data_IF_802454638948
#
_entry.id   IF_802454638948
#
_cell.length_a   1.000
_cell.length_b   1.000
_cell.length_c   1.000
_cell.angle_alpha   90.00
_cell.angle_beta   90.00
_cell.angle_gamma   90.00
#
_symmetry.space_group_name_H-M   'P 1'
#
loop_
_entity.id
_entity.type
_entity.pdbx_description
1 polymer ?
#
# COMPACT_ATOMS: atom_id res chain seq x y z
N UNK A 1 23.98 -35.28 17.27
CA UNK A 1 24.20 -34.64 15.84
C UNK A 1 24.99 -33.42 15.95
N UNK A 2 25.94 -33.59 15.39
CA UNK A 2 26.02 -32.34 14.96
C UNK A 2 25.68 -31.44 13.77
N UNK A 3 24.38 -30.16 13.77
CA UNK A 3 23.92 -29.64 12.86
C UNK A 3 25.20 -29.30 11.76
N UNK A 4 25.03 -29.70 10.49
CA UNK A 4 26.28 -28.86 9.55
C UNK A 4 25.62 -27.50 9.06
N UNK A 5 26.60 -26.74 10.06
CA UNK A 5 26.20 -25.31 9.62
C UNK A 5 27.01 -25.12 8.42
N UNK A 6 26.67 -24.12 7.30
CA UNK A 6 26.89 -23.79 6.08
C UNK A 6 27.47 -22.18 6.54
N UNK A 7 28.88 -22.22 6.69
CA UNK A 7 29.63 -21.26 6.98
C UNK A 7 30.55 -20.70 5.76
N UNK A 8 30.17 -19.14 5.82
CA UNK A 8 30.71 -18.33 4.57
C UNK A 8 32.17 -18.73 4.70
N UNK A 9 32.23 -18.74 2.98
CA UNK A 9 33.57 -19.38 2.45
C UNK A 9 34.30 -21.12 2.58
N UNK A 10 33.07 -21.43 3.53
CA UNK A 10 33.14 -23.13 3.02
C UNK A 10 32.76 -23.31 1.59
N UNK A 11 33.61 -24.48 0.93
CA UNK A 11 33.11 -25.22 -0.38
C UNK A 11 31.56 -25.49 -0.45
N UNK A 12 30.73 -25.74 -1.54
CA UNK A 12 29.62 -26.16 -1.32
C UNK A 12 29.56 -27.13 -3.13
N UNK A 13 29.87 -28.21 -2.68
CA UNK A 13 29.72 -29.58 -3.85
C UNK A 13 28.27 -29.72 -4.16
N UNK A 14 27.80 -29.78 -5.36
CA UNK A 14 26.73 -30.20 -6.04
C UNK A 14 26.80 -30.86 -7.21
N UNK A 15 25.86 -31.87 -7.66
CA UNK A 15 25.93 -32.16 -8.59
C UNK A 15 24.83 -31.80 -9.63
N UNK A 16 25.16 -32.22 -11.00
CA UNK A 16 24.10 -31.60 -11.48
C UNK A 16 23.19 -33.00 -11.65
N UNK A 17 21.52 -32.37 -11.99
CA UNK A 17 20.19 -33.58 -11.85
C UNK A 17 20.40 -34.48 -13.67
N UNK A 18 20.14 -35.19 -13.49
CA UNK A 18 19.68 -35.85 -14.68
C UNK A 18 18.76 -35.78 -15.39
N UNK A 19 17.83 -35.19 -15.16
CA UNK A 19 16.76 -33.90 -15.72
C UNK A 19 17.21 -32.63 -16.39
N UNK A 20 18.10 -32.14 -16.06
CA UNK A 20 19.25 -30.90 -16.90
C UNK A 20 18.68 -30.74 -18.52
N UNK A 21 18.23 -30.12 -19.32
CA UNK A 21 18.06 -30.07 -20.44
C UNK A 21 19.78 -29.39 -21.28
N UNK A 22 19.40 -30.14 -22.19
CA UNK A 22 21.35 -30.26 -22.84
C UNK A 22 21.51 -28.81 -23.17
N UNK A 23 20.86 -27.92 -23.52
CA UNK A 23 21.09 -26.66 -24.05
C UNK A 23 21.58 -25.64 -22.47
N UNK A 24 21.43 -26.23 -21.25
CA UNK A 24 22.08 -25.87 -19.94
C UNK A 24 23.54 -26.37 -19.75
N UNK A 25 23.94 -27.48 -19.69
CA UNK A 25 24.66 -28.59 -20.38
C UNK A 25 25.69 -27.65 -20.60
N UNK A 26 25.51 -26.89 -22.13
CA UNK A 26 26.49 -26.72 -23.19
C UNK A 26 26.81 -25.39 -23.00
N UNK A 27 25.79 -24.68 -22.37
CA UNK A 27 26.36 -23.14 -21.56
C UNK A 27 26.56 -23.34 -20.46
N UNK A 28 26.98 -24.29 -19.53
CA UNK A 28 27.88 -24.44 -18.82
C UNK A 28 29.15 -24.71 -18.93
N UNK A 29 29.53 -25.78 -19.91
CA UNK A 29 30.64 -26.43 -20.56
C UNK A 29 30.99 -25.01 -21.51
N UNK A 30 30.27 -24.04 -21.90
CA UNK A 30 31.24 -22.84 -22.45
C UNK A 30 31.53 -22.24 -21.51
N UNK A 31 30.96 -21.70 -20.55
CA UNK A 31 31.12 -20.89 -19.39
C UNK A 31 32.50 -21.53 -18.81
N UNK A 32 32.75 -22.47 -18.46
CA UNK A 32 33.77 -23.08 -17.90
C UNK A 32 34.85 -22.88 -18.93
N UNK A 33 35.09 -23.21 -20.30
CA UNK A 33 35.83 -22.64 -21.08
C UNK A 33 36.24 -21.35 -20.94
N UNK A 34 35.48 -20.17 -21.58
CA UNK A 34 35.70 -19.06 -21.05
C UNK A 34 35.94 -18.52 -19.64
N UNK A 35 35.67 -18.52 -18.27
CA UNK A 35 35.58 -18.04 -17.23
C UNK A 35 37.10 -19.13 -16.34
N UNK A 36 36.98 -20.20 -17.10
CA UNK A 36 38.02 -20.99 -15.98
C UNK A 36 38.32 -20.88 -14.77
N UNK A 37 39.57 -20.36 -14.55
CA UNK A 37 39.38 -20.26 -13.25
C UNK A 37 38.58 -18.95 -12.25
N UNK A 38 37.67 -18.23 -13.03
CA UNK A 38 36.62 -18.06 -12.22
C UNK A 38 35.56 -18.07 -12.52
N UNK A 39 35.32 -19.42 -13.19
CA UNK A 39 33.57 -20.27 -13.39
C UNK A 39 32.76 -20.48 -11.85
N UNK A 40 33.82 -21.26 -10.81
CA UNK A 40 33.24 -21.17 -9.59
C UNK A 40 32.58 -19.87 -9.28
N UNK A 41 33.20 -19.04 -9.30
CA UNK A 41 32.82 -17.30 -8.47
C UNK A 41 31.73 -17.37 -9.89
N UNK A 42 31.66 -17.33 -10.92
CA UNK A 42 30.60 -16.70 -11.79
C UNK A 42 28.87 -17.63 -11.37
N UNK A 43 29.71 -19.29 -11.16
CA UNK A 43 28.30 -19.99 -10.77
C UNK A 43 28.10 -19.62 -9.33
N UNK A 44 28.54 -19.28 -8.20
CA UNK A 44 28.83 -18.72 -7.22
C UNK A 44 27.66 -17.84 -7.27
N UNK A 45 27.63 -16.49 -8.05
CA UNK A 45 26.70 -15.67 -8.23
C UNK A 45 25.22 -16.02 -8.67
N UNK A 46 25.42 -16.81 -9.97
CA UNK A 46 23.96 -17.60 -10.16
C UNK A 46 23.26 -18.42 -9.31
N UNK A 47 23.33 -18.73 -8.23
CA UNK A 47 23.32 -19.48 -7.36
C UNK A 47 22.61 -18.73 -5.92
N UNK A 48 23.44 -17.68 -5.43
CA UNK A 48 23.09 -16.34 -4.81
C UNK A 48 21.94 -15.97 -4.91
N UNK A 49 21.91 -15.76 -6.70
CA UNK A 49 21.00 -14.93 -7.11
C UNK A 49 19.46 -15.29 -6.95
N UNK A 50 19.87 -17.47 -7.61
CA UNK A 50 18.98 -17.75 -7.56
C UNK A 50 18.15 -18.55 -6.41
N UNK A 51 18.44 -18.42 -5.53
CA UNK A 51 18.56 -18.32 -4.23
C UNK A 51 17.72 -17.23 -3.51
N UNK A 52 18.16 -15.78 -3.60
CA UNK A 52 17.24 -14.80 -3.79
C UNK A 52 15.82 -14.58 -4.26
N UNK A 53 15.96 -15.10 -5.45
CA UNK A 53 14.85 -15.23 -6.02
C UNK A 53 13.71 -16.79 -5.58
N UNK A 54 14.46 -17.40 -5.26
CA UNK A 54 13.14 -18.33 -4.64
C UNK A 54 12.48 -18.14 -3.08
N UNK A 55 13.34 -17.20 -2.22
CA UNK A 55 12.61 -16.84 -1.22
C UNK A 55 12.27 -15.71 -1.35
N UNK A 56 12.36 -14.94 -2.29
CA UNK A 56 11.54 -13.84 -3.04
C UNK A 56 10.18 -14.22 -3.54
N UNK A 57 10.00 -15.60 -3.97
CA UNK A 57 8.89 -16.37 -4.49
C UNK A 57 8.37 -16.65 -3.45
N UNK A 58 8.76 -17.67 -2.16
CA UNK A 58 8.05 -18.33 -1.20
C UNK A 58 7.49 -17.05 -0.40
N UNK A 59 7.64 -15.72 -0.37
CA UNK A 59 6.96 -14.63 0.08
C UNK A 59 6.35 -14.51 -0.60
N UNK A 60 4.90 -14.69 -0.53
CA UNK A 60 3.90 -13.44 -1.19
C UNK A 60 4.07 -12.08 -1.11
N UNK A 61 5.61 -11.55 -2.14
CA UNK A 61 6.01 -10.15 -1.51
C UNK A 61 5.76 -9.45 -3.08
N UNK A 62 5.10 -8.48 -3.37
CA UNK A 62 4.76 -7.77 -4.41
C UNK A 62 5.65 -6.59 -4.06
N UNK A 63 6.72 -6.71 -5.49
CA UNK A 63 7.85 -5.98 -5.55
C UNK A 63 7.35 -4.34 -6.50
N UNK A 64 7.41 -3.35 -5.99
CA UNK A 64 7.05 -2.39 -7.08
C UNK A 64 8.67 -1.70 -7.24
N UNK A 65 8.30 -1.47 -8.09
CA UNK A 65 10.04 -0.30 -8.86
C UNK A 65 9.70 0.91 -8.59
N UNK A 66 10.84 1.57 -8.45
CA UNK A 66 10.34 3.07 -8.00
C UNK A 66 10.98 4.06 -9.31
N UNK A 67 9.86 4.95 -9.12
CA UNK A 67 9.92 5.78 -10.63
C UNK A 67 10.94 6.65 -10.39
N UNK A 68 11.45 6.86 -11.31
CA UNK A 68 12.78 8.00 -11.77
C UNK A 68 12.11 9.44 -11.37
N UNK A 69 13.08 10.06 -10.73
CA UNK A 69 12.58 11.67 -10.51
C UNK A 69 11.95 11.47 -9.07
N UNK A 70 11.85 10.52 -8.30
CA UNK A 70 11.59 11.09 -7.08
C UNK A 70 12.79 11.91 -5.81
N UNK A 71 12.01 13.28 -5.40
CA UNK A 71 13.20 13.97 -4.94
C UNK A 71 13.31 13.41 -3.31
N UNK A 72 14.18 13.48 -2.51
CA UNK A 72 15.04 13.39 -1.19
C UNK A 72 13.79 13.19 -0.18
N UNK A 73 12.94 14.19 -0.33
CA UNK A 73 11.73 14.16 0.58
C UNK A 73 10.86 13.07 0.14
N UNK A 74 10.51 12.89 -0.97
CA UNK A 74 9.39 12.12 -1.26
C UNK A 74 10.15 10.21 -0.90
N UNK A 75 11.75 10.33 -1.55
CA UNK A 75 12.02 9.35 -1.06
C UNK A 75 11.89 9.06 0.53
N UNK A 76 12.79 10.22 1.20
CA UNK A 76 12.32 9.83 2.78
C UNK A 76 10.94 9.33 3.18
N UNK A 77 9.93 10.05 2.52
CA UNK A 77 8.30 9.40 3.19
C UNK A 77 7.98 8.13 3.00
N UNK A 78 8.62 7.88 1.64
CA UNK A 78 8.32 6.70 1.10
C UNK A 78 8.88 5.55 2.18
N UNK A 79 10.28 5.65 2.80
CA UNK A 79 10.88 4.76 4.06
C UNK A 79 9.87 4.87 5.31
N UNK A 80 9.17 6.39 5.49
CA UNK A 80 8.50 6.16 6.67
C UNK A 80 7.72 5.42 7.20
N UNK A 81 7.66 4.46 8.05
CA UNK A 81 6.42 3.36 8.68
C UNK A 81 5.37 4.01 8.37
N UNK A 82 4.53 4.82 8.17
CA UNK A 82 2.89 5.33 8.41
C UNK A 82 3.23 5.42 7.06
N UNK A 83 4.05 5.75 6.12
CA UNK A 83 3.41 5.81 4.82
C UNK A 83 3.89 4.61 4.12
N UNK A 84 4.68 3.45 4.68
CA UNK A 84 4.60 2.07 3.82
C UNK A 84 3.14 1.46 4.76
N UNK A 85 2.86 1.88 5.83
CA UNK A 85 1.30 0.85 6.37
C UNK A 85 0.23 1.96 5.44
N UNK A 86 0.46 3.41 4.64
CA UNK A 86 -0.87 4.06 3.91
C UNK A 86 -0.84 2.95 2.79
N UNK A 87 0.65 2.44 2.00
CA UNK A 87 0.86 2.39 0.64
C UNK A 87 0.13 1.03 0.72
N UNK A 88 0.45 0.59 2.06
CA UNK A 88 -0.23 -0.80 2.01
C UNK A 88 -1.33 -1.20 2.07
N UNK A 89 -2.41 -0.54 2.86
CA UNK A 89 -3.55 -0.46 3.02
C UNK A 89 -3.97 0.04 1.78
N UNK A 90 -3.41 0.94 0.98
CA UNK A 90 -4.47 1.60 -0.23
C UNK A 90 -3.79 0.17 -1.22
N UNK A 91 -2.50 -0.95 -1.42
CA UNK A 91 -2.83 -1.80 -2.07
C UNK A 91 -3.40 -2.98 -1.58
N UNK A 92 -3.67 -3.52 -0.22
CA UNK A 92 -4.38 -4.18 -0.04
C UNK A 92 -5.99 -4.06 -0.46
N UNK A 93 -6.40 -2.60 -0.70
CA UNK A 93 -8.05 -2.46 -0.63
C UNK A 93 -7.55 -2.08 -2.60
N UNK A 94 -6.94 -1.96 -3.38
CA UNK A 94 -7.11 -2.39 -4.72
C UNK A 94 -7.03 -3.55 -5.34
N UNK A 95 -6.09 -4.61 -4.68
CA UNK A 95 -6.61 -6.10 -4.28
C UNK A 95 -7.55 -6.67 -4.04
N UNK A 96 -8.39 -5.98 -3.28
CA UNK A 96 -9.84 -6.61 -2.71
C UNK A 96 -10.91 -6.05 -3.56
N UNK A 97 -10.69 -4.97 -4.11
CA UNK A 97 -12.05 -4.21 -4.89
C UNK A 97 -11.45 -2.81 -5.87
N UNK A 98 -11.03 -3.37 -7.04
CA UNK A 98 -9.88 -2.15 -7.73
C UNK A 98 -10.55 -1.05 -8.06
N UNK A 99 -12.52 -1.36 -8.24
CA UNK A 99 -13.36 -0.45 -8.82
C UNK A 99 -13.69 0.50 -7.75
N UNK A 100 -14.25 0.15 -6.42
CA UNK A 100 -13.95 0.93 -5.47
C UNK A 100 -13.08 2.29 -5.02
N UNK A 101 -11.38 1.17 -5.61
CA UNK A 101 -10.84 2.14 -4.84
C UNK A 101 -10.13 2.70 -6.05
N UNK A 102 -10.34 2.44 -7.36
CA UNK A 102 -9.92 3.28 -8.24
C UNK A 102 -11.14 4.82 -8.41
N UNK A 103 -12.30 4.38 -8.08
CA UNK A 103 -12.89 5.83 -7.65
C UNK A 103 -13.55 6.55 -6.78
N UNK A 104 -12.85 5.90 -5.34
CA UNK A 104 -12.17 6.95 -4.09
C UNK A 104 -11.10 7.61 -4.79
N UNK A 105 -10.09 6.91 -5.07
CA UNK A 105 -8.19 7.93 -5.35
C UNK A 105 -8.80 8.66 -6.80
N UNK A 106 -9.71 8.45 -7.22
CA UNK A 106 -10.27 9.28 -8.84
C UNK A 106 -10.54 10.82 -7.67
N UNK A 107 -11.63 10.38 -7.01
CA UNK A 107 -12.65 11.93 -6.08
C UNK A 107 -11.85 12.23 -5.25
N UNK A 108 -10.69 11.57 -4.74
CA UNK A 108 -8.85 12.35 -3.73
C UNK A 108 -8.36 12.71 -4.96
N UNK A 109 -8.12 12.61 -5.98
CA UNK A 109 -7.31 13.33 -7.03
C UNK A 109 -7.99 14.58 -7.43
N UNK A 110 -9.33 14.12 -8.11
CA UNK A 110 -9.74 15.03 -8.35
C UNK A 110 -10.04 17.01 -7.68
N UNK A 111 -9.90 16.99 -6.78
CA UNK A 111 -9.94 17.66 -5.85
C UNK A 111 -9.03 18.62 -6.03
N UNK A 112 -7.95 18.08 -6.64
CA UNK A 112 -6.23 18.58 -7.02
C UNK A 112 -5.75 18.70 -8.00
N UNK A 113 -6.86 18.19 -9.14
CA UNK A 113 -6.85 18.92 -10.87
C UNK A 113 -7.61 19.49 -10.88
N UNK A 114 -7.75 20.37 -11.57
CA UNK A 114 -8.39 21.82 -11.88
C UNK A 114 -9.81 20.48 -13.02
N UNK A 115 -10.82 21.58 -12.73
CA UNK A 115 -12.37 21.01 -12.95
C UNK A 115 -12.56 21.85 -14.83
N UNK A 116 -11.82 21.70 -15.47
CA UNK A 116 -11.43 22.03 -16.95
C UNK A 116 -11.54 20.83 -17.98
N UNK A 117 -11.46 19.47 -17.67
CA UNK A 117 -11.38 19.14 -18.73
C UNK A 117 -12.06 18.00 -18.08
N UNK A 118 -13.12 17.78 -17.83
CA UNK A 118 -14.49 16.91 -17.76
C UNK A 118 -15.74 17.32 -18.45
N UNK A 119 -15.81 16.79 -20.13
CA UNK A 119 -17.17 16.66 -20.98
C UNK A 119 -17.85 16.59 -20.19
N UNK A 120 -19.02 17.98 -20.71
CA UNK A 120 -20.20 18.17 -19.68
C UNK A 120 -20.97 16.41 -20.17
N UNK A 121 -21.89 16.22 -18.99
CA UNK A 121 -22.71 15.23 -19.68
C UNK A 121 -23.58 15.83 -20.05
N UNK A 122 -23.99 15.18 -21.11
CA UNK A 122 -25.15 15.29 -22.10
C UNK A 122 -26.15 15.43 -21.39
N UNK A 123 -27.20 17.16 -21.64
CA UNK A 123 -28.09 17.00 -20.82
C UNK A 123 -28.79 16.14 -21.31
N UNK A 124 -29.84 15.88 -20.87
CA UNK A 124 -30.95 14.83 -21.52
C UNK A 124 -32.15 15.64 -22.45
N UNK A 125 -32.73 15.00 -23.19
CA UNK A 125 -33.65 16.01 -24.00
C UNK A 125 -34.70 16.57 -23.53
N UNK A 126 -35.17 17.77 -23.74
CA UNK A 126 -36.50 18.28 -23.05
C UNK A 126 -37.92 17.41 -23.17
N UNK A 127 -38.21 17.04 -22.36
CA UNK A 127 -39.55 16.74 -21.95
C UNK A 127 -40.31 17.75 -22.80
N UNK A 128 -41.20 17.27 -24.06
CA UNK A 128 -41.89 17.86 -24.84
C UNK A 128 -43.21 17.99 -23.86
N UNK A 129 -44.15 19.04 -23.94
CA UNK A 129 -45.53 19.23 -22.65
C UNK A 129 -46.23 19.22 -24.26
N UNK A 130 -47.36 18.82 -23.94
CA UNK A 130 -48.55 18.50 -24.34
C UNK A 130 -48.35 18.11 -26.06
N UNK A 131 -49.62 17.30 -26.67
CA UNK A 131 -50.44 17.47 -26.35
C UNK A 131 -51.45 15.25 -26.22
N UNK A 132 -52.62 14.86 -25.59
CA UNK A 132 -54.05 15.67 -25.57
C UNK A 132 -54.12 14.88 -24.08
N UNK A 133 -55.47 15.33 -23.57
CA UNK A 133 -56.48 14.74 -22.75
C UNK A 133 -57.59 14.82 -23.21
N UNK A 134 -58.27 13.39 -23.27
CA UNK A 134 -60.08 13.44 -23.15
C UNK A 134 -60.46 12.15 -23.07
N UNK A 135 -60.77 11.22 -22.24
CA UNK A 135 -61.87 10.41 -21.53
C UNK A 135 -62.23 10.01 -20.38
N UNK A 136 -63.00 10.51 -19.60
CA UNK A 136 -63.62 9.51 -18.65
C UNK A 136 -63.45 9.26 -17.17
N UNK A 137 -63.45 10.13 -15.72
CA UNK A 137 -64.14 10.26 -14.63
C UNK A 137 -64.85 9.03 -14.20
N UNK A 138 -64.82 8.54 -12.93
CA UNK A 138 -64.50 9.62 -11.48
C UNK A 138 -63.99 8.53 -10.26
N UNK A 139 -64.05 8.93 -9.32
CA UNK A 139 -64.16 8.71 -7.95
C UNK A 139 -62.84 7.49 -7.53
N UNK A 140 -62.55 7.91 -5.91
CA UNK A 140 -63.24 9.13 -5.12
C UNK A 140 -61.96 9.49 -3.75
N UNK A 141 -61.98 10.33 -2.70
CA UNK A 141 -61.55 10.73 -1.63
C UNK A 141 -60.17 10.34 -1.40
N UNK A 142 -59.11 11.24 -1.51
CA UNK A 142 -59.01 11.90 -0.14
C UNK A 142 -59.36 11.52 1.25
N UNK A 143 -57.51 11.75 2.36
CA UNK A 143 -57.60 11.98 3.30
C UNK A 143 -56.07 12.31 3.49
N UNK A 144 -55.83 13.92 4.38
CA UNK A 144 -54.77 14.58 4.41
C UNK A 144 -54.02 14.05 6.02
N UNK A 145 -52.78 14.28 6.30
CA UNK A 145 -52.17 14.19 7.38
C UNK A 145 -50.66 15.17 7.00
N UNK A 146 -50.12 16.23 7.63
CA UNK A 146 -49.23 16.91 7.93
C UNK A 146 -47.98 16.40 8.84
N UNK A 147 -46.72 16.36 8.03
CA UNK A 147 -45.28 16.18 9.41
C UNK A 147 -44.40 16.65 8.41
N UNK A 148 -43.84 17.59 8.44
CA UNK A 148 -42.22 18.28 8.47
C UNK A 148 -41.04 17.31 9.27
N UNK A 149 -40.59 16.50 8.48
CA UNK A 149 -39.35 15.74 9.33
C UNK A 149 -38.32 17.09 9.02
N UNK A 150 -38.42 17.61 10.52
CA UNK A 150 -36.85 18.70 10.28
C UNK A 150 -35.86 17.50 10.33
N UNK A 151 -34.57 18.36 9.69
CA UNK A 151 -33.02 18.23 9.05
C UNK A 151 -32.37 18.71 10.63
N UNK A 152 -32.07 17.48 11.18
CA UNK A 152 -31.12 17.47 12.51
C UNK A 152 -29.32 17.79 12.45
N UNK A 153 -28.99 19.15 12.98
CA UNK A 153 -27.80 19.48 13.03
C UNK A 153 -27.43 18.40 14.37
N UNK A 154 -26.38 17.73 13.93
CA UNK A 154 -25.54 17.09 14.85
C UNK A 154 -23.66 16.68 14.32
N UNK A 155 -23.57 18.09 14.01
CA UNK A 155 -22.41 17.79 13.64
C UNK A 155 -21.01 19.46 14.16
N UNK A 156 -21.93 20.04 14.90
CA UNK A 156 -21.45 21.60 15.65
C UNK A 156 -20.22 21.43 16.67
N UNK A 157 -20.68 20.05 17.17
CA UNK A 157 -19.94 20.11 18.41
C UNK A 157 -18.64 19.43 18.61
N UNK A 158 -17.33 19.38 17.24
CA UNK A 158 -16.54 19.10 17.19
C UNK A 158 -15.29 20.21 17.14
N UNK A 159 -14.76 20.86 18.25
CA UNK A 159 -13.83 21.86 18.67
C UNK A 159 -12.45 21.75 18.66
N UNK A 160 -11.93 22.20 17.48
CA UNK A 160 -10.74 21.82 16.82
C UNK A 160 -9.48 22.80 17.65
N UNK A 161 -10.03 23.80 18.86
CA UNK A 161 -8.85 24.97 19.18
C UNK A 161 -7.79 24.13 20.49
N UNK A 162 -7.89 22.83 20.68
CA UNK A 162 -7.60 22.75 21.85
C UNK A 162 -6.40 21.99 22.21
N UNK A 163 -6.19 21.67 21.17
CA UNK A 163 -4.30 20.89 20.65
C UNK A 163 -3.08 21.50 19.93
N UNK A 164 -3.17 22.56 20.00
CA UNK A 164 -2.03 22.97 19.64
C UNK A 164 -1.26 24.73 20.48
N UNK A 165 -0.59 24.40 21.57
CA UNK A 165 0.29 26.01 22.29
C UNK A 165 1.52 25.34 22.34
N UNK A 166 2.66 25.52 21.82
CA UNK A 166 4.22 25.21 22.00
C UNK A 166 4.03 26.33 23.15
N UNK A 167 5.04 26.13 23.94
CA UNK A 167 6.42 27.05 24.55
C UNK A 167 7.12 26.08 25.19
N UNK A 168 8.66 26.20 24.62
CA UNK A 168 10.08 25.87 25.29
C UNK A 168 10.84 26.27 26.19
N UNK A 169 11.03 25.05 27.01
CA UNK A 169 12.74 25.06 27.33
C UNK A 169 12.87 24.26 28.88
N UNK A 170 14.45 24.01 28.33
CA UNK A 170 15.01 23.53 29.60
C UNK A 170 15.05 22.51 30.22
N UNK A 171 15.76 21.20 30.37
CA UNK A 171 16.97 21.02 30.60
C UNK A 171 17.39 19.26 29.63
N UNK A 172 18.71 18.95 29.48
CA UNK A 172 19.33 18.15 28.91
C UNK A 172 19.44 17.38 30.33
N UNK A 173 19.05 15.72 30.11
CA UNK A 173 19.57 14.74 30.22
C UNK A 173 19.20 13.32 29.70
N UNK A 174 19.85 12.83 29.31
CA UNK A 174 19.21 11.03 28.96
C UNK A 174 19.31 10.28 30.14
N UNK A 175 18.01 10.30 30.36
CA UNK A 175 17.35 9.33 31.12
C UNK A 175 16.75 8.04 29.93
N UNK A 176 17.79 7.20 30.86
CA UNK A 176 17.64 5.96 30.54
C UNK A 176 16.80 5.05 30.38
N UNK A 177 15.77 4.14 29.50
CA UNK A 177 14.87 3.77 29.25
C UNK A 177 14.53 2.75 31.05
N UNK A 178 15.54 2.84 31.39
CA UNK A 178 15.05 1.59 32.72
C UNK A 178 15.06 2.26 33.94
N UNK A 179 15.57 3.69 34.27
CA UNK A 179 14.98 4.45 35.25
C UNK A 179 13.77 4.92 35.25
N UNK A 180 12.79 5.17 34.07
CA UNK A 180 11.63 5.55 34.13
C UNK A 180 10.99 3.99 34.16
N UNK A 181 11.31 2.87 34.18
CA UNK A 181 10.56 1.94 34.19
C UNK A 181 11.30 1.28 36.24
N UNK A 182 12.33 2.23 36.55
CA UNK A 182 12.39 1.77 38.07
C UNK A 182 11.68 2.35 39.01
N UNK A 183 11.20 3.79 38.63
CA UNK A 183 10.74 4.92 39.12
C UNK A 183 8.80 4.01 39.44
N UNK A 184 8.14 3.65 38.49
CA UNK A 184 7.14 2.93 38.18
C UNK A 184 6.71 1.37 38.91
N UNK A 185 7.92 0.95 39.06
CA UNK A 185 8.05 -0.02 39.63
C UNK A 185 7.74 0.08 41.13
N UNK A 186 8.68 1.28 41.79
CA UNK A 186 8.46 1.31 43.21
C UNK A 186 7.53 1.50 43.83
N UNK A 187 6.21 2.52 42.70
CA UNK A 187 5.59 3.23 43.17
C UNK A 187 4.41 1.49 43.29
N UNK A 188 3.87 0.61 42.55
CA UNK A 188 3.43 -0.50 42.72
C UNK A 188 3.54 -0.91 43.98
N UNK A 189 4.61 -1.34 44.59
CA UNK A 189 5.20 -1.99 45.88
C UNK A 189 4.98 -0.99 47.42
N UNK A 190 3.57 -0.60 47.00
CA UNK A 190 3.49 0.25 48.33
C UNK A 190 2.31 0.02 49.19
#
# INVERSE_FOLDING_TARGET
MEKSEIKRGKPITFRIPSDTPDHILQYLAKLKETERRNFSSKIAEYVINGVGQSISKQRETLTIPLPKGLDKTQRNWLKHEQSLALLGSIVYQLLTDPVKTASLIASLNTSMVDVEDYPYPLEEPPKDDNEDIITTNPMIEQESQDTRVDQVDDLDDFDWELSISDENHDNEKEESMDDLLGDFLAQMNK
#
